data_IF_570767995652
#
_entry.id   IF_570767995652
#
_cell.length_a   1.000
_cell.length_b   1.000
_cell.length_c   1.000
_cell.angle_alpha   90.00
_cell.angle_beta   90.00
_cell.angle_gamma   90.00
#
_symmetry.space_group_name_H-M   'P 1'
#
loop_
_entity.id
_entity.type
_entity.pdbx_description
1 polymer ?
#
# COMPACT_ATOMS: atom_id res chain seq x y z
N UNK A 1 -8.06 -1.74 45.69
CA UNK A 1 -9.34 -1.66 46.27
C UNK A 1 -10.16 -1.58 44.79
N UNK A 2 -10.51 -2.80 44.77
CA UNK A 2 -11.09 -2.56 43.33
C UNK A 2 -12.78 -2.15 43.01
N UNK A 3 -12.87 -1.20 42.13
CA UNK A 3 -14.17 -1.49 41.68
C UNK A 3 -14.45 -1.17 40.67
N UNK A 4 -14.51 -1.98 39.33
CA UNK A 4 -16.14 -2.49 39.07
C UNK A 4 -16.82 -1.51 37.96
N UNK A 5 -16.52 -2.18 36.52
CA UNK A 5 -17.69 -2.30 35.70
C UNK A 5 -19.32 -1.27 36.02
N UNK A 6 -19.01 -0.98 35.14
CA UNK A 6 -20.95 -1.08 34.58
C UNK A 6 -21.01 -0.86 32.99
N UNK A 7 -21.63 -2.21 32.83
CA UNK A 7 -22.23 -2.07 31.39
C UNK A 7 -23.89 -1.91 31.42
N UNK A 8 -24.25 -1.85 29.96
CA UNK A 8 -25.68 -1.45 29.97
C UNK A 8 -26.16 -0.18 29.52
N UNK A 9 -26.60 -0.29 28.19
CA UNK A 9 -27.69 -0.47 27.49
C UNK A 9 -27.67 -0.11 26.46
N UNK A 10 -28.25 -1.47 25.91
CA UNK A 10 -28.69 -1.91 24.54
C UNK A 10 -30.10 -0.70 24.47
N UNK A 11 -30.40 0.02 23.74
CA UNK A 11 -32.16 -0.12 23.29
C UNK A 11 -32.21 -0.02 21.94
N UNK A 12 -32.94 -0.93 21.71
CA UNK A 12 -33.48 -1.31 20.63
C UNK A 12 -34.86 -0.83 20.35
N UNK A 13 -34.90 -0.11 19.12
CA UNK A 13 -35.77 0.75 18.77
C UNK A 13 -35.66 0.31 17.38
N UNK A 14 -36.66 -0.68 17.44
CA UNK A 14 -37.42 -0.83 15.88
C UNK A 14 -38.33 0.07 15.17
N UNK A 15 -38.04 0.49 14.44
CA UNK A 15 -39.11 1.64 13.23
C UNK A 15 -38.35 1.81 12.28
N UNK A 16 -38.77 1.10 10.77
CA UNK A 16 -38.56 1.70 9.51
C UNK A 16 -37.71 2.13 8.85
N UNK A 17 -37.65 1.88 8.06
CA UNK A 17 -36.70 1.67 6.48
C UNK A 17 -35.73 3.38 6.69
N UNK A 18 -34.30 2.41 6.18
CA UNK A 18 -33.41 3.33 6.41
C UNK A 18 -32.30 2.97 6.87
N UNK A 19 -31.06 2.67 6.21
CA UNK A 19 -30.07 1.91 6.94
C UNK A 19 -28.73 3.62 7.03
N UNK A 20 -29.55 3.66 8.22
CA UNK A 20 -28.63 4.90 8.91
C UNK A 20 -27.26 3.83 9.18
N UNK A 21 -26.44 4.46 8.62
CA UNK A 21 -24.94 4.28 8.62
C UNK A 21 -24.82 4.67 10.42
N UNK A 22 -24.38 3.64 11.28
CA UNK A 22 -24.26 4.44 13.10
C UNK A 22 -22.96 4.79 12.49
N UNK A 23 -22.60 6.14 12.51
CA UNK A 23 -21.27 6.98 12.42
C UNK A 23 -21.00 6.09 13.69
N UNK A 24 -20.12 5.12 13.86
CA UNK A 24 -19.51 5.06 15.64
C UNK A 24 -18.78 6.54 15.65
N UNK A 25 -19.27 7.28 16.62
CA UNK A 25 -18.07 8.52 17.28
C UNK A 25 -17.46 7.65 17.57
N UNK A 26 -16.01 8.39 17.30
CA UNK A 26 -14.85 8.27 17.66
C UNK A 26 -14.47 8.55 19.38
N UNK A 27 -14.08 7.32 19.82
CA UNK A 27 -14.36 7.15 21.32
C UNK A 27 -12.97 8.35 21.85
N UNK A 28 -11.71 8.30 21.15
CA UNK A 28 -10.47 8.56 21.45
C UNK A 28 -10.87 10.00 20.48
N UNK A 29 -10.86 11.50 20.99
CA UNK A 29 -10.25 12.63 20.38
C UNK A 29 -8.86 12.52 19.06
N UNK A 30 -9.09 12.77 18.00
CA UNK A 30 -8.03 12.93 16.92
C UNK A 30 -6.70 14.00 17.54
N UNK A 31 -6.26 13.34 17.69
CA UNK A 31 -4.66 14.42 17.66
C UNK A 31 -4.41 15.24 17.13
N UNK A 32 -4.91 16.51 17.84
CA UNK A 32 -4.61 17.82 16.63
C UNK A 32 -3.00 18.30 16.19
N UNK A 33 -3.05 18.67 15.02
CA UNK A 33 -1.23 18.58 15.08
C UNK A 33 -0.82 20.33 16.08
N UNK A 34 -1.63 20.55 17.18
CA UNK A 34 -0.91 21.35 18.29
C UNK A 34 -0.29 20.60 19.39
N UNK A 35 -0.74 19.06 19.05
CA UNK A 35 -1.05 17.83 20.43
C UNK A 35 -0.21 16.92 19.40
N UNK A 36 0.57 16.48 18.01
CA UNK A 36 0.66 15.82 17.49
C UNK A 36 1.87 15.39 17.73
N UNK A 37 2.28 14.47 17.24
CA UNK A 37 3.83 13.91 17.41
C UNK A 37 4.87 15.08 16.33
N UNK A 38 6.16 15.84 16.63
CA UNK A 38 6.87 16.34 16.22
C UNK A 38 7.94 15.56 14.65
N UNK A 39 7.56 16.14 13.74
CA UNK A 39 7.97 15.48 12.40
C UNK A 39 8.79 16.26 11.60
N UNK A 40 9.27 15.72 11.16
CA UNK A 40 9.56 16.60 9.37
C UNK A 40 9.20 16.10 8.11
N UNK A 41 8.42 15.00 8.38
CA UNK A 41 7.39 14.25 7.28
C UNK A 41 6.71 15.51 6.37
N UNK A 42 6.77 15.73 4.99
CA UNK A 42 5.56 16.83 4.41
C UNK A 42 3.97 15.99 4.33
N UNK A 43 3.59 14.77 4.62
CA UNK A 43 2.34 14.18 4.73
C UNK A 43 2.72 12.85 5.78
N UNK A 44 1.83 12.99 6.32
CA UNK A 44 1.48 11.77 7.33
C UNK A 44 0.26 11.57 8.18
N UNK A 45 -0.08 9.68 8.16
CA UNK A 45 -1.01 9.60 8.55
C UNK A 45 -0.79 8.27 9.33
N UNK A 46 -1.42 8.64 11.07
CA UNK A 46 -1.51 7.26 11.79
C UNK A 46 -2.69 6.86 11.96
N UNK A 47 -2.48 5.49 11.61
CA UNK A 47 -4.11 4.99 11.73
C UNK A 47 -3.91 3.75 12.44
N UNK A 48 -4.72 3.15 13.11
CA UNK A 48 -4.94 1.51 13.74
C UNK A 48 -5.81 0.80 12.53
N UNK A 49 -4.88 -0.44 12.62
CA UNK A 49 -4.96 -1.37 11.54
C UNK A 49 -6.06 -2.00 11.56
N UNK A 50 -6.87 -2.15 12.93
CA UNK A 50 -7.59 -3.56 13.40
C UNK A 50 -9.07 -2.52 12.87
N UNK A 51 -9.39 -0.51 13.50
CA UNK A 51 -10.50 -0.69 13.06
C UNK A 51 -10.24 -0.02 11.89
N UNK A 52 -9.35 0.57 11.70
CA UNK A 52 -9.22 1.73 10.34
C UNK A 52 -9.36 3.24 10.93
N UNK A 53 -9.27 3.02 12.10
CA UNK A 53 -9.58 4.63 13.12
C UNK A 53 -8.22 5.67 12.86
N UNK A 54 -8.13 6.69 12.37
CA UNK A 54 -6.93 7.45 12.12
C UNK A 54 -6.94 8.58 13.41
N UNK A 55 -6.05 8.52 14.26
CA UNK A 55 -5.90 8.63 15.18
C UNK A 55 -4.70 10.38 14.67
N UNK A 56 -4.10 10.46 13.88
CA UNK A 56 -3.24 11.88 13.68
C UNK A 56 -3.42 11.84 12.19
N UNK A 57 -3.15 13.04 11.38
CA UNK A 57 -3.20 13.13 10.09
C UNK A 57 -2.30 14.70 9.70
N UNK A 58 -1.42 14.50 8.71
CA UNK A 58 -0.72 15.77 8.56
C UNK A 58 -0.72 15.88 6.81
N UNK A 59 -1.54 16.79 5.94
CA UNK A 59 -1.50 17.11 4.67
C UNK A 59 -1.91 15.05 3.95
N UNK A 60 -2.58 14.34 4.68
CA UNK A 60 -2.78 13.17 4.47
C UNK A 60 -2.98 12.69 2.55
N UNK A 61 -3.92 13.53 2.19
CA UNK A 61 -4.62 13.75 0.92
C UNK A 61 -3.76 14.56 -0.24
N UNK A 62 -2.72 15.17 0.27
CA UNK A 62 -1.27 16.02 -0.49
C UNK A 62 -1.20 14.56 -1.55
N UNK A 63 -1.07 14.79 -2.90
CA UNK A 63 -0.17 14.11 -3.84
C UNK A 63 0.93 13.78 -3.78
N UNK A 64 1.70 12.86 -3.46
CA UNK A 64 3.46 12.63 -3.29
C UNK A 64 3.76 11.41 -4.35
N UNK A 65 4.67 11.43 -4.32
CA UNK A 65 5.92 10.64 -5.43
C UNK A 65 6.05 9.56 -4.06
N UNK A 66 5.53 8.01 -4.39
CA UNK A 66 5.41 6.97 -3.32
C UNK A 66 6.71 6.61 -2.96
N UNK A 67 8.09 7.00 -4.34
CA UNK A 67 8.89 6.10 -4.08
C UNK A 67 8.73 4.82 -3.90
N UNK A 68 9.83 4.07 -2.89
CA UNK A 68 10.33 2.92 -3.14
C UNK A 68 8.63 1.97 -2.35
N UNK A 69 8.30 2.68 -1.36
CA UNK A 69 6.72 2.56 -1.04
C UNK A 69 5.69 2.14 -2.00
N UNK A 70 6.07 2.08 -3.58
CA UNK A 70 4.70 1.26 -4.09
C UNK A 70 5.11 -0.14 -4.58
N UNK A 71 6.52 -0.77 -3.86
CA UNK A 71 6.76 -2.12 -3.70
C UNK A 71 5.83 -2.86 -3.25
N UNK A 72 5.25 -2.37 -2.25
CA UNK A 72 3.98 -2.58 -1.45
C UNK A 72 3.00 -3.36 -2.12
N UNK A 73 2.56 -2.42 -3.36
CA UNK A 73 1.55 -2.87 -4.09
C UNK A 73 2.43 -3.90 -5.07
N UNK A 74 3.33 -3.97 -5.73
CA UNK A 74 3.96 -5.04 -6.76
C UNK A 74 4.11 -6.09 -5.45
N UNK A 75 4.45 -6.06 -4.37
CA UNK A 75 4.65 -7.50 -3.28
C UNK A 75 3.10 -7.82 -3.29
N UNK A 76 2.37 -7.03 -2.74
CA UNK A 76 0.89 -7.56 -2.86
C UNK A 76 0.21 -8.16 -4.12
N UNK A 77 0.46 -7.75 -5.48
CA UNK A 77 -0.09 -8.39 -6.45
C UNK A 77 0.74 -9.53 -6.69
N UNK A 78 2.51 -9.86 -6.89
CA UNK A 78 2.64 -11.09 -6.72
C UNK A 78 2.19 -12.24 -5.67
N UNK A 79 1.82 -11.89 -4.60
CA UNK A 79 1.40 -12.82 -4.14
C UNK A 79 -0.31 -13.16 -4.10
N UNK A 80 -0.81 -12.62 -5.02
CA UNK A 80 -2.70 -12.18 -5.71
C UNK A 80 -2.54 -13.14 -6.54
N UNK A 81 -0.72 -13.08 -7.42
CA UNK A 81 -1.16 -13.22 -9.03
C UNK A 81 0.03 -15.03 -8.96
N UNK A 82 0.87 -15.02 -8.23
CA UNK A 82 2.03 -16.19 -8.26
C UNK A 82 1.91 -17.22 -7.08
N UNK A 83 2.88 -18.37 -7.13
CA UNK A 83 2.96 -19.42 -5.82
C UNK A 83 4.50 -18.51 -5.81
N UNK A 84 5.25 -18.42 -4.32
CA UNK A 84 5.74 -18.49 -3.70
C UNK A 84 7.51 -19.14 -4.51
N UNK A 85 6.75 -20.30 -5.07
CA UNK A 85 7.67 -21.70 -5.34
C UNK A 85 7.83 -21.70 -7.07
N UNK A 86 7.29 -20.65 -7.62
CA UNK A 86 7.21 -20.58 -9.16
C UNK A 86 8.31 -19.54 -9.49
N UNK A 87 8.91 -20.27 -10.04
CA UNK A 87 10.50 -19.66 -10.85
C UNK A 87 10.51 -18.91 -12.31
N UNK A 88 10.65 -17.52 -12.13
CA UNK A 88 10.46 -16.78 -12.85
C UNK A 88 11.85 -16.37 -13.24
N UNK A 89 11.88 -16.23 -15.03
CA UNK A 89 13.44 -15.91 -15.63
C UNK A 89 13.70 -14.48 -15.80
N UNK A 90 14.54 -13.08 -15.60
CA UNK A 90 14.84 -12.21 -15.67
C UNK A 90 14.91 -12.13 -17.21
N UNK A 91 14.40 -10.90 -17.68
CA UNK A 91 14.51 -10.56 -18.95
C UNK A 91 15.59 -10.35 -19.50
N UNK A 92 16.31 -10.11 -20.85
CA UNK A 92 17.21 -9.80 -21.64
C UNK A 92 17.70 -8.33 -21.39
N UNK A 93 16.79 -7.10 -20.93
CA UNK A 93 17.35 -6.12 -20.72
C UNK A 93 17.61 -5.97 -19.46
N UNK A 94 17.22 -6.57 -18.58
CA UNK A 94 17.19 -6.17 -16.94
C UNK A 94 18.32 -5.82 -16.24
N UNK A 95 19.59 -5.74 -16.97
CA UNK A 95 20.58 -4.91 -16.34
C UNK A 95 20.53 -3.01 -16.71
N UNK A 96 19.03 -2.72 -17.45
CA UNK A 96 18.80 -1.37 -17.55
C UNK A 96 18.19 -0.48 -16.77
N UNK A 97 17.37 -1.93 -16.00
CA UNK A 97 17.05 -1.04 -14.30
C UNK A 97 17.75 -0.35 -13.63
N UNK A 98 17.41 0.74 -13.75
CA UNK A 98 18.30 2.19 -12.21
C UNK A 98 17.88 1.65 -10.99
N UNK A 99 19.26 1.88 -10.21
CA UNK A 99 18.60 2.08 -8.62
C UNK A 99 18.67 1.16 -7.79
N UNK A 100 18.73 0.66 -6.82
CA UNK A 100 18.87 -0.39 -5.87
C UNK A 100 18.30 -1.93 -6.59
N UNK A 101 19.33 -2.87 -6.40
CA UNK A 101 19.45 -3.97 -7.40
C UNK A 101 19.37 -4.96 -6.72
N UNK A 102 18.68 -6.25 -6.87
CA UNK A 102 19.48 -7.85 -6.81
C UNK A 102 20.72 -8.10 -7.91
N UNK A 103 21.18 -7.44 -8.45
CA UNK A 103 21.62 -7.70 -9.71
C UNK A 103 21.57 -8.74 -11.14
N UNK A 104 20.36 -8.95 -10.68
CA UNK A 104 19.75 -10.11 -11.86
C UNK A 104 20.69 -10.26 -13.36
N UNK A 105 21.08 -11.34 -13.75
CA UNK A 105 21.50 -11.52 -15.46
C UNK A 105 20.31 -11.78 -16.10
N UNK A 106 20.43 -11.58 -17.23
CA UNK A 106 20.09 -11.91 -18.73
C UNK A 106 19.32 -13.88 -18.11
N UNK A 107 18.24 -13.89 -18.26
CA UNK A 107 17.70 -15.41 -18.02
C UNK A 107 18.02 -16.40 -16.87
N UNK A 108 18.20 -15.21 -15.86
CA UNK A 108 18.19 -15.89 -14.52
C UNK A 108 17.33 -16.24 -13.48
N UNK A 109 17.37 -17.34 -13.80
CA UNK A 109 15.86 -18.00 -12.99
C UNK A 109 15.77 -17.77 -11.28
N UNK A 110 14.91 -16.91 -10.78
CA UNK A 110 14.86 -16.48 -9.51
C UNK A 110 13.21 -17.25 -8.81
N UNK A 111 13.09 -17.48 -7.76
CA UNK A 111 12.12 -17.92 -7.27
C UNK A 111 11.43 -16.84 -6.68
N UNK A 112 9.49 -16.37 -6.58
CA UNK A 112 8.98 -15.39 -6.34
C UNK A 112 9.07 -14.92 -5.16
N UNK A 113 9.54 -16.03 -4.19
CA UNK A 113 9.64 -15.92 -3.11
C UNK A 113 10.63 -15.04 -3.00
N UNK A 114 11.72 -15.38 -3.56
CA UNK A 114 13.25 -14.61 -3.22
C UNK A 114 13.52 -13.36 -4.04
N UNK A 115 12.53 -13.10 -5.03
CA UNK A 115 12.16 -11.95 -5.77
C UNK A 115 11.28 -10.77 -4.38
N UNK A 116 10.14 -11.65 -4.08
CA UNK A 116 9.67 -10.57 -2.52
C UNK A 116 10.28 -10.27 -1.90
N UNK A 117 11.35 -11.33 -1.39
CA UNK A 117 12.73 -10.87 -0.19
C UNK A 117 13.23 -9.62 -0.60
N UNK A 118 13.80 -9.52 -1.59
CA UNK A 118 14.66 -8.50 -2.66
C UNK A 118 13.98 -7.28 -2.89
N UNK A 119 12.69 -7.28 -2.99
CA UNK A 119 12.26 -6.09 -3.19
C UNK A 119 11.69 -5.69 -2.09
N UNK A 120 11.45 -6.14 -0.96
CA UNK A 120 11.36 -5.70 0.51
C UNK A 120 12.18 -5.09 1.29
N UNK A 121 13.01 -6.25 1.37
CA UNK A 121 14.96 -6.10 1.84
C UNK A 121 15.82 -5.27 1.62
N UNK A 122 16.01 -5.35 0.33
CA UNK A 122 16.91 -4.39 -0.62
C UNK A 122 16.28 -3.41 -1.50
N UNK A 123 15.33 -3.35 -1.18
CA UNK A 123 14.16 -2.50 -2.19
C UNK A 123 14.81 -2.47 -3.63
N UNK A 124 14.99 -4.01 -4.20
CA UNK A 124 15.41 -4.50 -5.69
C UNK A 124 14.74 -3.63 -6.46
N UNK A 125 14.79 -3.00 -7.52
CA UNK A 125 14.15 -2.48 -9.20
C UNK A 125 14.26 -3.83 -9.88
N UNK A 126 15.09 -4.55 -10.06
CA UNK A 126 14.96 -5.39 -10.88
C UNK A 126 13.76 -6.89 -10.86
N UNK A 127 13.66 -6.84 -9.62
CA UNK A 127 12.95 -8.11 -9.00
C UNK A 127 11.51 -7.32 -9.58
N UNK A 128 11.25 -6.08 -9.00
CA UNK A 128 9.95 -5.99 -9.55
C UNK A 128 9.38 -6.04 -10.62
N UNK A 129 10.78 -5.55 -11.93
CA UNK A 129 10.46 -5.29 -13.26
C UNK A 129 10.42 -6.65 -13.80
N UNK A 130 10.68 -7.94 -12.91
CA UNK A 130 10.86 -9.34 -13.30
C UNK A 130 9.13 -9.45 -12.97
N UNK A 131 8.51 -9.55 -12.10
CA UNK A 131 7.45 -9.73 -11.42
C UNK A 131 5.92 -8.92 -11.89
N UNK A 132 6.38 -7.65 -12.72
CA UNK A 132 5.84 -6.52 -13.51
C UNK A 132 5.50 -7.69 -14.90
N UNK A 133 6.51 -7.77 -15.19
CA UNK A 133 6.67 -8.47 -16.62
C UNK A 133 5.35 -9.71 -16.84
N UNK A 134 5.85 -10.54 -15.79
CA UNK A 134 5.22 -11.67 -15.75
C UNK A 134 3.63 -11.41 -15.48
N UNK A 135 3.25 -10.17 -14.40
CA UNK A 135 2.03 -10.39 -14.15
C UNK A 135 1.06 -9.41 -15.22
N UNK A 136 2.06 -8.39 -15.61
CA UNK A 136 1.12 -7.67 -16.94
C UNK A 136 1.51 -7.51 -18.34
N UNK A 137 2.10 -8.81 -18.30
CA UNK A 137 3.18 -8.96 -19.60
C UNK A 137 3.69 -8.34 -20.47
N UNK A 138 4.01 -6.39 -19.25
CA UNK A 138 4.88 -5.78 -20.11
C UNK A 138 4.57 -4.44 -18.82
N UNK A 139 5.34 -3.38 -18.81
CA UNK A 139 5.52 -2.56 -17.20
C UNK A 139 4.19 -1.70 -17.71
N UNK A 140 3.55 -0.92 -18.67
CA UNK A 140 2.30 -0.72 -18.87
C UNK A 140 1.23 -1.39 -18.39
N UNK A 141 0.95 -2.51 -19.01
CA UNK A 141 -0.09 -3.76 -18.31
C UNK A 141 -0.14 -3.58 -16.63
N UNK A 142 1.18 -4.00 -16.12
CA UNK A 142 1.14 -3.65 -14.72
C UNK A 142 0.54 -3.04 -14.24
N UNK A 143 1.02 -1.55 -14.69
CA UNK A 143 0.65 -0.21 -13.94
C UNK A 143 -0.85 0.17 -13.89
N UNK A 144 -1.56 -0.56 -14.93
CA UNK A 144 -2.82 -0.77 -15.26
C UNK A 144 -3.26 -1.35 -13.87
N UNK A 145 -2.97 -2.55 -13.69
CA UNK A 145 -3.54 -3.73 -13.15
C UNK A 145 -3.30 -3.26 -11.16
N UNK A 146 -2.00 -2.60 -11.40
CA UNK A 146 -2.01 -1.84 -10.12
C UNK A 146 -2.28 -0.88 -9.52
N UNK A 147 -2.61 0.30 -10.33
CA UNK A 147 -3.70 1.02 -10.60
C UNK A 147 -5.38 1.20 -10.28
N UNK A 148 -5.31 -0.34 -11.10
CA UNK A 148 -6.79 -0.22 -10.64
C UNK A 148 -7.03 -1.53 -9.50
N UNK A 149 -6.15 -2.45 -9.09
CA UNK A 149 -6.16 -2.89 -7.37
C UNK A 149 -6.15 -1.74 -6.55
N UNK A 150 -5.40 -0.49 -6.73
CA UNK A 150 -5.61 0.53 -5.90
C UNK A 150 -7.04 1.07 -5.55
N UNK A 151 -8.13 1.19 -6.82
CA UNK A 151 -9.05 1.66 -6.53
C UNK A 151 -9.88 0.62 -6.01
N UNK A 152 -9.87 -0.47 -5.82
CA UNK A 152 -10.53 -1.72 -5.21
C UNK A 152 -10.46 -0.83 -3.87
N UNK A 153 -9.00 -1.19 -3.36
CA UNK A 153 -8.72 -1.25 -2.05
C UNK A 153 -9.29 0.17 -1.75
N UNK A 154 -9.98 1.14 -2.25
CA UNK A 154 -10.32 2.40 -1.59
C UNK A 154 -9.51 3.95 -2.03
N UNK A 155 -8.16 3.83 -2.43
CA UNK A 155 -7.13 4.43 -3.13
C UNK A 155 -7.44 5.34 -4.29
N UNK A 156 -8.39 5.88 -3.94
CA UNK A 156 -8.98 6.75 -5.39
C UNK A 156 -7.85 7.92 -5.78
N UNK A 157 -6.97 8.12 -4.92
CA UNK A 157 -5.96 9.33 -5.45
C UNK A 157 -4.77 8.98 -5.98
N UNK A 158 -4.59 7.30 -6.19
CA UNK A 158 -3.26 6.76 -6.37
C UNK A 158 -3.17 6.65 -7.87
N UNK A 159 -1.71 6.95 -8.53
CA UNK A 159 -1.95 5.99 -9.72
C UNK A 159 -0.78 5.42 -10.15
N UNK A 160 -0.34 4.56 -10.38
CA UNK A 160 1.03 3.69 -10.45
C UNK A 160 1.75 3.69 -12.22
N UNK A 161 3.02 3.61 -12.48
CA UNK A 161 3.18 4.04 -13.48
C UNK A 161 4.24 3.15 -13.66
N UNK A 162 5.42 2.50 -12.44
CA UNK A 162 6.10 2.20 -12.51
C UNK A 162 6.02 0.92 -11.44
N UNK A 163 6.89 -0.18 -11.29
CA UNK A 163 6.47 -1.16 -10.74
C UNK A 163 7.17 -1.44 -9.58
N UNK A 164 8.32 -0.36 -9.28
CA UNK A 164 9.07 0.09 -8.01
C UNK A 164 9.19 1.32 -7.95
N UNK A 165 8.90 2.29 -8.57
CA UNK A 165 8.29 3.72 -7.87
C UNK A 165 9.70 4.74 -8.10
N UNK A 166 10.42 4.73 -9.22
CA UNK A 166 11.15 5.47 -9.55
C UNK A 166 9.83 6.43 -10.75
N UNK A 167 10.31 7.70 -10.19
CA UNK A 167 9.45 8.89 -10.54
C UNK A 167 9.50 8.91 -12.18
N UNK A 168 8.16 9.13 -12.45
CA UNK A 168 7.73 9.12 -13.53
C UNK A 168 5.95 10.31 -13.17
N UNK A 169 5.92 11.41 -14.31
CA UNK A 169 4.45 11.87 -13.72
C UNK A 169 3.72 12.01 -13.05
N UNK A 170 2.97 11.04 -13.85
CA UNK A 170 1.80 10.55 -13.14
C UNK A 170 1.65 9.19 -12.05
N UNK A 171 2.88 9.41 -11.59
CA UNK A 171 3.36 8.11 -10.55
C UNK A 171 2.87 8.72 -9.03
N UNK A 172 1.95 8.85 -8.49
CA UNK A 172 1.78 9.44 -7.46
C UNK A 172 0.61 8.89 -6.42
N UNK A 173 0.89 9.14 -5.42
CA UNK A 173 -0.11 8.61 -4.26
C UNK A 173 -0.67 9.06 -2.98
N UNK A 174 -0.95 9.25 -1.70
CA UNK A 174 -1.32 10.00 -0.47
C UNK A 174 -1.07 8.98 0.40
N UNK A 175 -0.65 9.86 1.40
CA UNK A 175 -0.35 8.93 2.81
C UNK A 175 -1.80 8.12 3.38
N UNK A 176 -3.10 8.98 3.00
CA UNK A 176 -4.03 8.19 3.11
C UNK A 176 -4.34 6.80 2.28
N UNK A 177 -3.91 7.00 0.88
CA UNK A 177 -4.22 5.79 0.13
C UNK A 177 -3.22 4.97 0.18
N UNK A 178 -1.67 5.44 0.87
CA UNK A 178 -0.64 4.31 1.07
C UNK A 178 -1.28 3.57 2.28
N UNK A 179 -1.88 3.98 3.08
CA UNK A 179 -2.15 3.65 4.36
C UNK A 179 -3.41 2.42 4.22
N UNK A 180 -4.27 3.02 3.02
CA UNK A 180 -5.46 1.49 2.46
C UNK A 180 -4.98 0.67 1.85
N UNK A 181 -3.86 0.93 1.00
CA UNK A 181 -3.20 -0.33 0.54
C UNK A 181 -2.66 -1.09 1.52
N UNK A 182 -1.50 -0.62 2.59
CA UNK A 182 -1.12 -1.37 3.15
C UNK A 182 -1.51 -2.23 4.63
N UNK A 183 -3.19 -1.95 4.74
CA UNK A 183 -3.99 -2.64 5.33
C UNK A 183 -4.26 -4.28 5.02
#
# INVERSE_FOLDING_TARGET
MVRALKSWMIATAIWGGGAAAIAQANEYPLITPEFGPKHTAQSLLIMDMKTGQVLYEYKADTRRFPASTTKIMTTMLALDYLQPEDVLSAPADIKKVEGSSMFLQPGERVSVRDLCHAMMLRSANDACVVIANRIGGSLPGFARIATERARTLGATNTTFVTPHGMPEPDHYTTARDLAKISI
#
